data_IF_288199650285
#
_entry.id   IF_288199650285
#
_cell.length_a   1.000
_cell.length_b   1.000
_cell.length_c   1.000
_cell.angle_alpha   90.00
_cell.angle_beta   90.00
_cell.angle_gamma   90.00
#
_symmetry.space_group_name_H-M   'P 1'
#
loop_
_entity.id
_entity.type
_entity.pdbx_description
1 polymer ?
#
# COMPACT_ATOMS: atom_id res chain seq x y z
N UNK A 1 -12.73 -1.62 -17.14
CA UNK A 1 -11.88 -0.45 -16.35
C UNK A 1 -12.73 -0.13 -15.30
N UNK A 2 -13.74 -0.17 -14.94
CA UNK A 2 -14.54 0.27 -13.59
C UNK A 2 -14.08 -0.10 -12.72
N UNK A 3 -13.55 -1.28 -12.56
CA UNK A 3 -13.08 -2.38 -11.43
C UNK A 3 -11.76 -1.64 -10.94
N UNK A 4 -10.97 -1.48 -11.99
CA UNK A 4 -9.58 -0.88 -11.56
C UNK A 4 -9.50 0.66 -11.04
N UNK A 5 -10.72 1.37 -11.69
CA UNK A 5 -10.64 2.47 -10.74
C UNK A 5 -11.46 2.77 -9.23
N UNK A 6 -11.88 1.35 -9.43
CA UNK A 6 -12.77 1.09 -7.69
C UNK A 6 -11.53 0.34 -6.68
N UNK A 7 -10.36 -0.47 -7.51
CA UNK A 7 -9.53 -0.84 -6.68
C UNK A 7 -8.66 0.50 -6.60
N UNK A 8 -8.15 1.58 -7.34
CA UNK A 8 -7.31 2.84 -7.64
C UNK A 8 -7.90 3.40 -6.08
N UNK A 9 -9.16 3.98 -6.46
CA UNK A 9 -9.41 4.45 -5.10
C UNK A 9 -9.60 3.94 -3.62
N UNK A 10 -9.65 2.79 -3.55
CA UNK A 10 -9.95 2.05 -2.19
C UNK A 10 -8.40 2.02 -2.19
N UNK A 11 -7.02 1.81 -2.89
CA UNK A 11 -5.71 1.99 -2.36
C UNK A 11 -5.64 3.24 -2.28
N UNK A 12 -5.97 4.20 -2.79
CA UNK A 12 -5.80 5.70 -2.23
C UNK A 12 -6.20 6.07 -0.62
N UNK A 13 -7.30 5.58 -0.79
CA UNK A 13 -8.05 5.77 0.99
C UNK A 13 -7.19 5.15 1.84
N UNK A 14 -6.82 3.82 1.69
CA UNK A 14 -5.97 2.92 2.60
C UNK A 14 -4.55 3.34 2.32
N UNK A 15 -3.67 4.06 1.60
CA UNK A 15 -2.77 4.66 1.74
C UNK A 15 -2.74 6.05 2.42
N UNK A 16 -3.42 6.56 2.02
CA UNK A 16 -3.76 7.76 2.74
C UNK A 16 -4.03 7.97 4.05
N UNK A 17 -4.85 6.70 4.61
CA UNK A 17 -5.13 6.27 5.88
C UNK A 17 -3.82 6.14 6.82
N UNK A 18 -2.99 5.58 5.89
CA UNK A 18 -1.64 4.41 6.30
C UNK A 18 -0.55 5.99 6.67
N UNK A 19 -0.34 6.76 5.61
CA UNK A 19 0.30 7.91 5.46
C UNK A 19 -0.24 9.25 7.29
N UNK A 20 -1.06 9.50 7.04
CA UNK A 20 -1.54 9.98 8.15
C UNK A 20 -1.54 9.44 9.49
N UNK A 21 -1.56 8.04 9.23
CA UNK A 21 -1.37 7.44 10.70
C UNK A 21 0.35 7.43 11.25
N UNK A 22 1.19 6.93 10.18
CA UNK A 22 2.68 7.81 10.08
C UNK A 22 2.87 8.90 10.58
N UNK A 23 2.24 9.72 9.76
CA UNK A 23 2.24 11.05 10.76
C UNK A 23 2.11 11.59 11.89
N UNK A 24 0.87 10.68 12.82
CA UNK A 24 0.54 11.48 13.65
C UNK A 24 1.53 10.55 14.99
N UNK A 25 2.09 9.10 14.48
CA UNK A 25 2.82 8.65 15.41
C UNK A 25 4.09 9.34 15.44
N UNK A 26 4.31 10.40 14.53
CA UNK A 26 5.79 10.17 14.38
C UNK A 26 5.70 11.95 15.01
N UNK A 27 4.37 12.71 15.09
CA UNK A 27 4.25 13.78 15.84
C UNK A 27 3.68 13.48 17.17
N UNK A 28 3.11 12.36 17.90
CA UNK A 28 2.78 12.24 19.03
C UNK A 28 3.03 10.74 19.17
N UNK A 29 3.90 10.56 20.11
CA UNK A 29 4.74 9.47 20.47
C UNK A 29 3.48 8.65 21.14
N UNK A 30 2.22 9.22 21.79
CA UNK A 30 1.26 8.58 22.50
C UNK A 30 0.07 8.22 21.82
N UNK A 31 -0.05 8.58 20.27
CA UNK A 31 -0.93 8.21 19.91
C UNK A 31 -1.22 6.83 19.17
N UNK A 32 -2.51 6.22 19.16
CA UNK A 32 -2.72 4.69 19.64
C UNK A 32 -3.71 5.00 17.85
N UNK A 33 -3.48 4.21 17.02
CA UNK A 33 -4.02 4.33 15.64
C UNK A 33 -4.89 3.06 15.78
N UNK A 34 -5.86 3.43 15.06
CA UNK A 34 -6.97 2.07 15.43
C UNK A 34 -6.79 0.80 14.65
N UNK A 35 -5.67 0.64 14.06
CA UNK A 35 -5.29 -0.77 13.19
C UNK A 35 -3.92 -1.48 14.42
N UNK A 36 -3.40 -0.77 15.28
CA UNK A 36 -3.11 -1.08 16.47
C UNK A 36 -4.49 -1.84 17.34
N UNK A 37 -4.13 -3.19 16.84
CA UNK A 37 -5.02 -4.47 17.75
C UNK A 37 -4.47 -5.04 18.80
N UNK A 38 -3.26 -5.61 18.73
CA UNK A 38 -1.99 -6.60 19.56
C UNK A 38 -0.87 -6.41 19.17
N UNK A 39 -0.15 -6.84 20.53
CA UNK A 39 1.46 -6.71 19.55
C UNK A 39 1.77 -7.41 18.65
N UNK A 40 1.05 -8.19 18.25
CA UNK A 40 1.19 -9.26 17.17
C UNK A 40 0.80 -8.58 15.88
N UNK A 41 -0.68 -7.43 15.79
CA UNK A 41 -1.16 -7.02 15.29
C UNK A 41 -1.00 -5.38 15.40
N UNK A 42 0.42 -4.95 14.95
CA UNK A 42 0.51 -3.77 14.93
C UNK A 42 1.15 -2.76 13.76
N UNK A 43 0.14 -1.48 13.25
CA UNK A 43 0.66 -0.63 12.31
C UNK A 43 2.10 0.36 12.37
N UNK A 44 2.19 0.41 13.83
CA UNK A 44 2.75 1.42 14.12
C UNK A 44 4.21 0.78 14.45
N UNK A 45 4.50 -0.33 14.76
CA UNK A 45 5.63 -1.09 15.00
C UNK A 45 5.95 -0.94 13.11
N UNK A 46 5.39 -1.71 12.38
CA UNK A 46 5.84 -1.63 11.09
C UNK A 46 6.07 -0.38 10.26
N UNK A 47 5.55 1.02 10.66
CA UNK A 47 5.68 2.18 10.05
C UNK A 47 6.95 2.95 10.83
N UNK A 48 6.96 2.28 12.39
CA UNK A 48 7.93 3.04 12.74
C UNK A 48 9.71 2.45 12.51
N UNK A 49 9.21 1.13 11.82
CA UNK A 49 10.88 0.43 11.75
C UNK A 49 11.49 1.46 10.89
N UNK A 50 12.38 0.81 10.44
CA UNK A 50 13.58 1.33 9.60
C UNK A 50 13.04 1.23 7.91
N UNK A 51 11.80 0.43 7.90
CA UNK A 51 11.69 -0.16 6.80
C UNK A 51 10.55 0.88 6.06
N UNK A 52 9.54 1.43 7.12
CA UNK A 52 8.58 2.59 7.10
C UNK A 52 8.78 3.79 5.94
N UNK A 53 10.21 3.65 5.74
CA UNK A 53 10.89 4.70 4.60
C UNK A 53 11.40 4.22 3.75
N UNK A 54 11.25 4.66 2.37
CA UNK A 54 12.37 4.14 1.40
C UNK A 54 13.17 5.36 0.73
N UNK A 55 14.96 5.71 1.18
CA UNK A 55 15.22 6.22 0.91
C UNK A 55 14.83 7.83 1.75
N UNK A 56 14.16 7.73 2.83
CA UNK A 56 13.37 8.98 3.94
C UNK A 56 12.03 9.11 2.87
N UNK A 57 11.74 8.73 2.33
CA UNK A 57 10.20 8.82 1.63
C UNK A 57 9.36 7.67 2.23
N UNK A 58 8.52 8.41 2.65
CA UNK A 58 7.70 7.62 3.46
C UNK A 58 6.45 6.08 1.95
N UNK A 59 6.76 4.97 2.64
CA UNK A 59 6.39 3.87 1.89
C UNK A 59 4.49 4.47 1.22
N UNK A 60 3.77 4.85 2.61
CA UNK A 60 2.44 5.05 2.52
C UNK A 60 2.42 6.50 1.26
N UNK A 61 3.27 7.54 1.65
CA UNK A 61 2.93 8.43 0.58
C UNK A 61 3.34 8.02 -0.96
N UNK A 62 4.21 6.90 -1.40
CA UNK A 62 4.51 6.13 -2.48
C UNK A 62 3.39 5.43 -2.70
N UNK A 63 2.37 4.96 -1.94
CA UNK A 63 1.58 4.15 -2.40
C UNK A 63 0.33 4.70 -2.71
N UNK A 64 0.03 5.90 -1.69
CA UNK A 64 -0.75 7.10 -2.31
C UNK A 64 -0.55 7.61 -3.96
N UNK A 65 0.43 7.73 -4.56
CA UNK A 65 1.23 9.09 -5.65
C UNK A 65 1.13 7.28 -7.03
N UNK A 66 1.27 6.08 -6.45
CA UNK A 66 0.91 4.79 -7.49
C UNK A 66 -0.42 4.81 -7.23
N UNK A 67 -1.33 4.83 -6.62
CA UNK A 67 -2.50 4.61 -6.59
C UNK A 67 -3.58 5.77 -8.04
N UNK A 68 -2.51 7.00 -7.31
CA UNK A 68 -2.91 8.10 -8.30
C UNK A 68 -2.72 8.46 -9.87
N UNK A 69 -1.71 7.38 -9.86
CA UNK A 69 -1.01 7.04 -11.06
C UNK A 69 -2.22 6.19 -11.97
N UNK A 70 -2.21 5.18 -11.34
CA UNK A 70 -3.26 3.66 -11.99
C UNK A 70 -4.60 4.63 -12.36
N UNK A 71 -5.02 5.55 -11.01
CA UNK A 71 -6.66 6.12 -11.33
C UNK A 71 -6.64 6.99 -12.58
N UNK A 72 -5.66 7.50 -13.15
CA UNK A 72 -5.43 8.78 -13.92
C UNK A 72 -4.67 7.68 -15.25
N UNK A 73 -4.26 6.14 -15.62
CA UNK A 73 -4.46 6.02 -16.56
C UNK A 73 -5.74 4.89 -16.82
N UNK A 74 -6.17 4.91 -15.70
CA UNK A 74 -7.85 4.31 -15.68
C UNK A 74 -8.48 4.57 -16.62
N UNK A 75 -8.66 6.40 -16.37
CA UNK A 75 -9.32 7.09 -17.39
C UNK A 75 -8.88 7.03 -18.68
N UNK A 76 -7.55 7.10 -18.96
CA UNK A 76 -7.52 7.52 -20.38
C UNK A 76 -7.12 5.81 -20.88
N UNK A 77 -8.04 4.51 -20.39
CA UNK A 77 -8.03 3.55 -20.63
C UNK A 77 -6.22 3.24 -21.44
N UNK A 78 -5.15 3.10 -20.27
CA UNK A 78 -3.84 2.56 -20.45
C UNK A 78 -3.75 1.31 -20.55
N UNK A 79 -4.29 0.40 -20.52
CA UNK A 79 -3.99 -0.95 -19.74
C UNK A 79 -2.77 -1.27 -19.66
N UNK A 80 -2.10 -1.50 -20.99
CA UNK A 80 -0.51 -1.63 -20.62
C UNK A 80 0.63 -1.18 -19.44
N UNK A 81 0.21 0.16 -19.69
CA UNK A 81 0.96 0.92 -18.29
C UNK A 81 0.22 0.43 -16.93
N UNK A 82 -1.00 0.13 -17.15
CA UNK A 82 -1.30 0.31 -15.66
C UNK A 82 -0.75 -1.71 -15.23
N UNK A 83 -0.93 -2.55 -15.86
CA UNK A 83 -0.49 -4.07 -16.11
C UNK A 83 1.55 -3.94 -15.24
N UNK A 84 1.98 -3.10 -16.27
CA UNK A 84 3.27 -3.26 -15.93
C UNK A 84 3.68 -2.87 -14.53
N UNK A 85 3.13 -1.56 -14.12
CA UNK A 85 2.98 -0.81 -12.65
C UNK A 85 2.52 -1.93 -11.83
N UNK A 86 1.00 -2.77 -12.04
CA UNK A 86 0.60 -3.63 -11.28
C UNK A 86 1.57 -5.04 -10.92
N UNK A 87 2.43 -5.13 -11.81
CA UNK A 87 3.66 -6.11 -11.72
C UNK A 87 4.50 -5.36 -10.69
N UNK A 88 5.08 -4.43 -10.70
CA UNK A 88 6.25 -4.18 -9.93
C UNK A 88 5.63 -3.48 -8.85
N UNK A 89 4.24 -3.06 -8.32
CA UNK A 89 3.61 -3.03 -7.15
C UNK A 89 3.80 -4.37 -6.64
N UNK A 90 3.36 -5.81 -7.21
CA UNK A 90 3.26 -6.66 -6.44
C UNK A 90 4.47 -7.18 -6.23
N UNK A 91 5.74 -7.12 -6.73
CA UNK A 91 6.78 -7.51 -6.42
C UNK A 91 7.41 -6.91 -5.29
N UNK A 92 7.18 -5.24 -5.22
CA UNK A 92 7.35 -4.25 -4.24
C UNK A 92 7.10 -4.83 -2.98
N UNK A 93 5.38 -5.39 -2.38
CA UNK A 93 4.74 -6.21 -1.84
C UNK A 93 4.68 -7.06 -1.19
N UNK A 94 5.53 -8.21 -2.09
CA UNK A 94 6.34 -9.61 -1.45
C UNK A 94 7.37 -9.04 -0.38
N UNK A 95 8.47 -8.26 -1.34
CA UNK A 95 9.61 -7.79 -0.09
C UNK A 95 8.95 -6.83 1.16
N UNK A 96 8.32 -6.04 0.78
CA UNK A 96 8.06 -5.53 1.93
C UNK A 96 6.74 -6.60 2.74
N UNK A 97 6.21 -7.50 2.68
CA UNK A 97 5.74 -8.46 3.11
C UNK A 97 6.73 -9.32 4.07
N UNK A 98 7.34 -9.83 2.92
CA UNK A 98 8.71 -10.21 3.70
C UNK A 98 9.21 -9.87 4.70
N UNK A 99 10.10 -8.56 4.73
CA UNK A 99 9.98 -7.21 5.92
C UNK A 99 9.41 -7.57 7.20
N UNK A 100 7.67 -6.99 7.11
CA UNK A 100 6.98 -6.74 7.99
C UNK A 100 6.91 -8.40 8.85
N UNK A 101 6.89 -9.61 8.26
CA UNK A 101 6.88 -11.01 8.91
C UNK A 101 8.04 -11.34 9.40
N UNK A 102 8.91 -11.13 8.97
CA UNK A 102 10.75 -11.77 8.80
C UNK A 102 11.32 -11.34 9.99
N UNK A 103 11.73 -9.63 9.61
CA UNK A 103 12.60 -8.93 10.28
C UNK A 103 11.38 -8.04 11.30
N UNK A 104 10.40 -7.31 11.29
CA UNK A 104 9.64 -6.51 11.97
C UNK A 104 8.38 -7.82 13.09
N UNK A 105 8.68 -9.04 12.73
CA UNK A 105 8.01 -9.46 13.64
C UNK A 105 6.25 -9.22 13.84
N UNK A 106 6.03 -8.52 13.18
CA UNK A 106 4.27 -8.12 13.46
C UNK A 106 3.43 -7.82 11.83
N UNK A 107 2.19 -8.16 11.92
CA UNK A 107 1.04 -8.32 11.21
C UNK A 107 0.64 -7.25 11.07
N UNK A 108 0.44 -6.09 9.98
CA UNK A 108 -0.01 -4.67 9.75
C UNK A 108 -1.14 -4.95 8.53
N UNK A 109 -2.49 -4.86 9.51
CA UNK A 109 -3.45 -5.00 9.28
C UNK A 109 -3.68 -3.87 7.38
N UNK A 110 -2.99 -3.13 7.69
CA UNK A 110 -3.40 -2.11 6.23
C UNK A 110 -2.28 -1.97 5.54
N UNK A 111 -1.64 -2.93 5.43
CA UNK A 111 -0.18 -3.05 4.49
C UNK A 111 -0.54 -4.63 3.80
N UNK A 112 -0.99 -5.79 4.79
CA UNK A 112 -1.75 -6.76 4.20
C UNK A 112 -2.99 -6.24 2.99
N UNK A 113 -3.80 -5.41 3.43
CA UNK A 113 -4.79 -4.78 2.87
C UNK A 113 -4.45 -4.11 1.43
N UNK A 114 -3.43 -3.25 1.53
CA UNK A 114 -2.46 -3.03 0.25
C UNK A 114 -1.98 -3.26 -0.74
N UNK A 115 -1.19 -4.77 -0.18
CA UNK A 115 -0.93 -5.96 -0.54
C UNK A 115 -2.13 -6.65 -1.52
N UNK A 116 -3.18 -7.21 -0.81
CA UNK A 116 -4.14 -7.47 -1.37
C UNK A 116 -4.89 -6.68 -2.16
N UNK A 117 -4.83 -5.53 -2.63
CA UNK A 117 -5.18 -4.39 -3.91
C UNK A 117 -4.62 -4.35 -5.01
N UNK A 118 -3.05 -4.45 -4.34
CA UNK A 118 -1.91 -4.75 -5.61
C UNK A 118 -2.24 -6.12 -6.19
N UNK A 119 -2.46 -7.22 -5.45
CA UNK A 119 -2.70 -8.54 -6.37
C UNK A 119 -3.92 -8.65 -7.32
N UNK A 120 -5.14 -8.19 -6.78
CA UNK A 120 -6.28 -7.68 -6.92
C UNK A 120 -6.19 -6.86 -8.82
N UNK A 121 -5.51 -5.62 -8.69
CA UNK A 121 -5.10 -4.75 -9.49
C UNK A 121 -4.29 -5.42 -10.91
N UNK A 122 -3.19 -6.36 -10.74
CA UNK A 122 -2.63 -6.80 -11.53
C UNK A 122 -3.43 -8.52 -12.06
N UNK A 123 -4.56 -8.69 -11.57
CA UNK A 123 -5.63 -10.06 -11.98
C UNK A 123 -6.15 -9.21 -12.71
N UNK A 124 -6.82 -8.06 -11.96
CA UNK A 124 -7.92 -7.51 -13.34
C UNK A 124 -6.98 -6.86 -14.51
N UNK A 125 -6.32 -5.96 -14.23
CA UNK A 125 -5.16 -5.29 -15.35
C UNK A 125 -4.63 -6.36 -16.24
N UNK A 126 -4.08 -7.74 -15.79
CA UNK A 126 -3.95 -8.50 -16.69
C UNK A 126 -5.35 -9.16 -17.59
N UNK A 127 -6.57 -8.82 -17.01
CA UNK A 127 -7.83 -9.48 -18.00
C UNK A 127 -8.06 -8.18 -18.80
N UNK A 128 -7.21 -6.74 -18.41
CA UNK A 128 -8.23 -5.93 -19.79
C UNK A 128 -6.76 -5.77 -20.77
N UNK A 129 -5.67 -6.27 -20.39
CA UNK A 129 -4.54 -6.70 -20.86
C UNK A 129 -4.48 -7.23 -22.62
N UNK A 130 -5.18 -8.80 -21.94
CA UNK A 130 -5.60 -9.03 -23.17
C UNK A 130 -6.88 -9.15 -23.79
#
# INVERSE_FOLDING_TARGET
MIFIILLALAGIVISTYAYTVEMNISKNPEYKPACDISDKISCTRVMRSGYGKLFGISNALVGTAFYAVVFVFACFSAASLIFYLSIAAVVASIGLAYISFFKVKSFCLVCTSVYVVNILLLIVSYAYFK
#
